data_IF_199318738298
#
_entry.id   IF_199318738298
#
_cell.length_a   1.000
_cell.length_b   1.000
_cell.length_c   1.000
_cell.angle_alpha   90.00
_cell.angle_beta   90.00
_cell.angle_gamma   90.00
#
_symmetry.space_group_name_H-M   'P 1'
#
loop_
_entity.id
_entity.type
_entity.pdbx_description
1 polymer ?
#
# COMPACT_ATOMS: atom_id res chain seq x y z
N UNK A 1 34.58 -26.79 -1.14
CA UNK A 1 33.94 -27.75 -2.48
C UNK A 1 32.49 -28.06 -1.68
N UNK A 2 31.55 -27.24 -2.10
CA UNK A 2 29.92 -27.69 -2.73
C UNK A 2 29.00 -26.30 -2.48
N UNK A 3 29.01 -26.24 -3.39
CA UNK A 3 27.69 -25.29 -4.48
C UNK A 3 26.54 -25.37 -4.27
N UNK A 4 25.76 -24.85 -4.62
CA UNK A 4 23.99 -25.26 -4.60
C UNK A 4 23.51 -24.46 -3.53
N UNK A 5 22.08 -23.60 -3.70
CA UNK A 5 21.50 -22.68 -4.08
C UNK A 5 20.46 -21.99 -3.92
N UNK A 6 20.91 -20.75 -3.83
CA UNK A 6 19.59 -19.67 -3.61
C UNK A 6 18.81 -19.18 -4.79
N UNK A 7 17.65 -20.08 -4.82
CA UNK A 7 16.52 -19.73 -6.02
C UNK A 7 15.80 -18.87 -5.19
N UNK A 8 16.09 -17.51 -5.50
CA UNK A 8 15.39 -16.17 -5.30
C UNK A 8 14.91 -15.87 -6.88
N UNK A 9 13.68 -15.58 -6.68
CA UNK A 9 13.26 -15.26 -7.95
C UNK A 9 13.92 -13.72 -8.77
N UNK A 10 14.19 -14.60 -10.04
CA UNK A 10 15.00 -13.78 -11.10
C UNK A 10 13.54 -12.72 -11.59
N UNK A 11 13.46 -11.91 -10.73
CA UNK A 11 12.58 -11.03 -11.49
C UNK A 11 13.04 -10.10 -11.72
N UNK A 12 14.03 -10.52 -13.38
CA UNK A 12 14.58 -9.94 -13.88
C UNK A 12 14.74 -8.62 -14.27
N UNK A 13 15.55 -8.03 -13.71
CA UNK A 13 15.45 -6.17 -13.97
C UNK A 13 15.07 -6.36 -15.34
N UNK A 14 13.88 -5.93 -15.98
CA UNK A 14 13.68 -5.18 -16.90
C UNK A 14 14.45 -4.18 -17.17
N UNK A 15 15.27 -4.81 -17.96
CA UNK A 15 16.49 -4.08 -18.35
C UNK A 15 16.00 -2.43 -19.24
N UNK A 16 15.51 -1.61 -18.37
CA UNK A 16 16.46 -0.61 -19.09
C UNK A 16 16.93 -0.15 -20.88
N UNK A 17 16.16 -1.58 -21.39
CA UNK A 17 16.77 -1.52 -23.02
C UNK A 17 16.36 -0.46 -23.45
N UNK A 18 17.01 0.59 -23.39
CA UNK A 18 16.20 1.32 -24.37
C UNK A 18 15.06 2.02 -24.79
N UNK A 19 13.53 2.28 -23.42
CA UNK A 19 13.02 3.33 -23.72
C UNK A 19 13.82 4.69 -23.98
N UNK A 20 14.05 4.47 -25.06
CA UNK A 20 14.38 6.02 -25.56
C UNK A 20 12.99 6.39 -25.65
N UNK A 21 13.36 7.31 -24.49
CA UNK A 21 11.59 7.82 -24.40
C UNK A 21 12.06 9.35 -25.64
N UNK A 22 11.43 9.37 -26.85
CA UNK A 22 11.68 10.14 -28.02
C UNK A 22 10.76 11.13 -27.35
N UNK A 23 11.61 12.22 -26.91
CA UNK A 23 10.83 13.67 -26.56
C UNK A 23 9.95 14.01 -27.66
N UNK A 24 9.02 14.08 -28.01
CA UNK A 24 7.84 14.57 -29.08
C UNK A 24 8.29 15.92 -29.35
N UNK A 25 8.52 16.98 -30.08
CA UNK A 25 7.89 17.88 -30.35
C UNK A 25 7.06 18.79 -30.30
N UNK A 26 6.67 19.92 -30.02
CA UNK A 26 5.49 20.40 -29.74
C UNK A 26 4.20 20.23 -30.84
N UNK A 27 4.66 20.28 -31.72
CA UNK A 27 3.99 19.90 -33.41
C UNK A 27 3.69 18.04 -33.49
N UNK A 28 4.59 17.62 -33.04
CA UNK A 28 4.35 16.24 -33.04
C UNK A 28 3.08 16.00 -32.09
N UNK A 29 3.17 16.46 -30.83
CA UNK A 29 1.97 16.37 -29.69
C UNK A 29 0.91 17.27 -29.82
N UNK A 30 0.85 18.32 -30.85
CA UNK A 30 -0.39 18.80 -31.09
C UNK A 30 -1.13 17.76 -32.47
N UNK A 31 -0.45 17.00 -33.15
CA UNK A 31 -0.35 16.64 -33.99
C UNK A 31 -1.33 15.04 -33.43
N UNK A 32 -0.78 14.22 -32.80
CA UNK A 32 -1.56 13.29 -31.58
C UNK A 32 -2.27 14.15 -30.97
N UNK A 33 -2.75 15.10 -30.55
CA UNK A 33 -3.90 15.47 -29.86
C UNK A 33 -4.95 15.76 -31.51
N UNK A 34 -4.97 16.45 -32.21
CA UNK A 34 -5.57 16.78 -33.15
C UNK A 34 -5.74 14.87 -34.03
N UNK A 35 -5.42 14.26 -33.88
CA UNK A 35 -5.56 12.90 -34.39
C UNK A 35 -6.33 11.82 -33.42
N UNK A 36 -6.16 12.22 -31.93
CA UNK A 36 -7.02 11.51 -30.89
C UNK A 36 -8.26 12.56 -30.45
N UNK A 37 -8.42 13.43 -31.16
CA UNK A 37 -9.49 14.67 -30.58
C UNK A 37 -10.63 14.00 -31.83
N UNK A 38 -11.95 13.71 -31.04
CA UNK A 38 -13.03 13.58 -32.08
C UNK A 38 -14.09 14.12 -31.97
N UNK A 39 -15.54 14.52 -33.03
CA UNK A 39 -16.07 15.00 -32.64
C UNK A 39 -17.69 14.42 -32.57
N UNK A 40 -18.09 14.50 -31.88
CA UNK A 40 -19.78 13.72 -31.81
C UNK A 40 -20.56 14.29 -32.73
N UNK A 41 -22.04 13.86 -33.05
CA UNK A 41 -22.85 14.30 -33.96
C UNK A 41 -23.08 15.77 -33.44
N UNK A 42 -22.91 16.22 -32.42
CA UNK A 42 -23.10 17.74 -31.54
C UNK A 42 -22.03 18.84 -31.67
N UNK A 43 -20.98 17.97 -32.47
CA UNK A 43 -19.54 18.94 -32.86
C UNK A 43 -19.11 18.90 -31.64
N UNK A 44 -19.09 18.33 -30.65
CA UNK A 44 -17.95 18.11 -28.93
C UNK A 44 -17.24 17.30 -29.22
N UNK A 45 -15.79 17.77 -28.32
CA UNK A 45 -14.51 17.28 -28.89
C UNK A 45 -15.02 16.20 -27.76
N UNK A 46 -14.64 15.26 -28.23
CA UNK A 46 -14.23 14.00 -27.40
C UNK A 46 -12.65 13.18 -27.54
N UNK A 47 -12.22 12.49 -26.56
CA UNK A 47 -11.43 11.96 -26.59
C UNK A 47 -9.72 12.38 -25.41
N UNK A 48 -8.94 13.03 -26.35
CA UNK A 48 -7.63 13.71 -25.87
C UNK A 48 -8.53 15.26 -25.27
N UNK A 49 -9.61 15.70 -26.63
CA UNK A 49 -9.78 16.90 -26.56
C UNK A 49 -10.70 17.24 -25.71
N UNK A 50 -11.41 16.49 -24.76
CA UNK A 50 -12.05 16.46 -23.79
C UNK A 50 -12.05 16.88 -22.49
N UNK A 51 -10.31 16.84 -22.41
CA UNK A 51 -10.10 17.17 -21.02
C UNK A 51 -10.08 19.06 -20.29
N UNK A 52 -10.81 18.78 -20.18
CA UNK A 52 -11.32 19.99 -19.26
C UNK A 52 -10.45 21.15 -18.88
N UNK A 53 -10.16 22.19 -19.59
CA UNK A 53 -8.98 22.86 -19.23
C UNK A 53 -9.10 23.68 -17.64
N UNK A 54 -8.54 22.65 -16.79
CA UNK A 54 -8.97 23.15 -15.33
C UNK A 54 -7.15 24.34 -14.55
N UNK A 55 -6.97 25.09 -16.21
CA UNK A 55 -5.70 25.82 -15.90
C UNK A 55 -6.00 26.56 -14.87
N UNK A 56 -7.07 27.54 -14.71
CA UNK A 56 -7.45 28.90 -14.13
C UNK A 56 -7.91 28.66 -12.73
N UNK A 57 -7.85 26.96 -12.31
CA UNK A 57 -8.19 26.86 -10.57
C UNK A 57 -7.00 26.84 -9.75
N UNK A 58 -6.36 26.65 -10.30
CA UNK A 58 -4.74 26.32 -9.67
C UNK A 58 -4.29 28.12 -8.72
N UNK A 59 -5.36 28.05 -7.89
CA UNK A 59 -4.69 27.96 -6.53
C UNK A 59 -5.42 27.33 -5.70
N UNK A 60 -5.19 26.12 -5.56
CA UNK A 60 -5.66 25.12 -4.24
C UNK A 60 -5.31 25.56 -3.43
N UNK A 61 -5.10 26.74 -2.59
CA UNK A 61 -4.87 26.62 -0.87
C UNK A 61 -5.76 25.60 -0.45
N UNK A 62 -5.14 24.80 -0.63
CA UNK A 62 -5.28 23.72 0.29
C UNK A 62 -5.23 24.10 1.94
N UNK A 63 -5.90 24.66 2.57
CA UNK A 63 -6.06 25.33 3.52
C UNK A 63 -6.18 23.89 4.88
N UNK A 64 -4.93 23.52 5.05
CA UNK A 64 -4.23 22.54 5.89
C UNK A 64 -4.79 22.90 7.21
N UNK A 65 -4.85 24.42 7.60
CA UNK A 65 -5.27 24.95 8.88
C UNK A 65 -6.97 24.85 9.42
N UNK A 66 -7.25 24.79 8.42
CA UNK A 66 -9.08 24.67 8.33
C UNK A 66 -9.33 23.40 9.19
N UNK A 67 -8.36 22.49 9.05
CA UNK A 67 -9.19 20.73 9.66
C UNK A 67 -9.23 21.43 11.35
N UNK A 68 -10.96 21.57 11.51
CA UNK A 68 -11.20 22.17 12.48
C UNK A 68 -10.72 20.82 13.82
N UNK A 69 -10.45 21.93 15.08
CA UNK A 69 -9.84 20.91 16.08
C UNK A 69 -10.68 20.39 16.64
N UNK A 70 -12.28 19.92 16.31
CA UNK A 70 -12.55 18.65 16.48
C UNK A 70 -12.48 17.49 15.88
N UNK A 71 -11.91 18.04 14.59
CA UNK A 71 -10.92 16.75 14.14
C UNK A 71 -9.76 16.10 14.76
N UNK A 72 -9.06 16.13 15.48
CA UNK A 72 -7.95 16.27 16.07
C UNK A 72 -8.61 15.69 16.72
N UNK A 73 -9.03 15.95 18.09
CA UNK A 73 -9.59 15.56 19.36
C UNK A 73 -10.55 14.40 19.06
N UNK A 74 -11.09 14.32 17.60
CA UNK A 74 -11.95 13.06 17.53
C UNK A 74 -11.06 11.95 16.93
N UNK A 75 -10.00 12.43 16.34
CA UNK A 75 -8.94 11.24 15.77
C UNK A 75 -8.38 10.85 16.98
N UNK A 76 -7.51 11.48 17.63
CA UNK A 76 -6.97 11.45 19.30
C UNK A 76 -7.73 10.34 19.98
N UNK A 77 -9.42 10.73 20.16
CA UNK A 77 -9.92 9.37 20.93
C UNK A 77 -10.22 8.58 19.94
N UNK A 78 -10.30 8.47 19.03
CA UNK A 78 -10.58 7.39 17.78
C UNK A 78 -8.93 6.48 17.98
N UNK A 79 -8.07 7.10 18.10
CA UNK A 79 -6.69 6.28 18.28
C UNK A 79 -6.52 5.44 19.53
N UNK A 80 -7.28 6.37 20.77
CA UNK A 80 -6.88 5.71 21.92
C UNK A 80 -7.93 4.79 22.52
N UNK A 81 -8.76 4.73 21.76
CA UNK A 81 -10.16 3.55 22.08
C UNK A 81 -9.53 2.45 21.06
N UNK A 82 -8.84 2.88 19.53
CA UNK A 82 -7.96 1.33 19.13
C UNK A 82 -6.88 0.48 19.69
N UNK A 83 -6.06 1.35 20.20
CA UNK A 83 -4.99 0.75 21.19
C UNK A 83 -5.74 0.52 22.43
N UNK A 84 -6.70 0.78 23.30
CA UNK A 84 -7.51 0.40 24.17
C UNK A 84 -7.94 -1.24 23.97
N UNK A 85 -8.78 -1.11 22.75
CA UNK A 85 -8.99 -2.23 22.33
C UNK A 85 -7.71 -2.76 22.07
N UNK A 86 -7.15 -2.72 21.42
CA UNK A 86 -5.65 -4.00 20.48
C UNK A 86 -5.44 -4.74 21.87
N UNK A 87 -4.67 -3.78 22.89
CA UNK A 87 -4.02 -3.74 24.22
C UNK A 87 -5.11 -5.02 25.50
N UNK A 88 -6.28 -4.82 25.25
CA UNK A 88 -7.10 -6.12 25.74
C UNK A 88 -7.44 -7.35 25.55
N UNK A 89 -7.07 -7.17 23.54
CA UNK A 89 -7.03 -8.62 23.20
C UNK A 89 -6.25 -9.09 23.37
N UNK A 90 -4.60 -8.57 22.94
CA UNK A 90 -3.49 -8.93 23.04
C UNK A 90 -3.41 -9.64 24.78
N UNK A 91 -3.37 -9.12 25.79
CA UNK A 91 -3.37 -9.62 26.87
C UNK A 91 -4.39 -10.95 27.76
N UNK A 92 -5.62 -11.01 26.33
CA UNK A 92 -6.01 -12.21 26.19
C UNK A 92 -5.51 -13.68 25.71
N UNK A 93 -4.91 -13.14 24.14
CA UNK A 93 -3.78 -14.05 23.75
C UNK A 93 -2.73 -14.53 24.52
N UNK A 94 -2.60 -13.15 25.20
CA UNK A 94 -1.10 -13.60 26.16
C UNK A 94 -1.20 -14.63 26.92
N UNK A 95 -2.00 -14.76 28.29
CA UNK A 95 -2.93 -15.79 28.71
C UNK A 95 -2.70 -17.13 27.96
N UNK A 96 -3.98 -16.94 27.07
CA UNK A 96 -3.92 -18.36 26.33
C UNK A 96 -2.76 -19.02 25.73
N UNK A 97 -1.83 -18.10 25.48
CA UNK A 97 -0.59 -18.59 25.02
C UNK A 97 0.22 -19.29 26.24
N UNK A 98 0.47 -17.99 27.34
CA UNK A 98 0.58 -18.86 28.22
C UNK A 98 0.39 -20.48 28.47
N UNK A 99 -1.09 -20.32 29.07
CA UNK A 99 -2.14 -21.92 29.25
C UNK A 99 -1.04 -22.72 28.53
N UNK A 100 -1.08 -22.64 27.06
CA UNK A 100 -0.60 -23.60 25.71
C UNK A 100 0.67 -24.10 26.58
N UNK A 101 1.61 -23.33 26.75
CA UNK A 101 2.70 -23.14 26.58
C UNK A 101 3.26 -23.95 27.82
N UNK A 102 2.86 -23.58 28.89
CA UNK A 102 2.70 -24.64 30.47
C UNK A 102 2.15 -25.67 30.57
N UNK A 103 0.51 -26.52 29.13
CA UNK A 103 0.22 -27.48 29.18
C UNK A 103 1.14 -28.46 28.30
N UNK A 104 2.00 -27.67 27.07
CA UNK A 104 2.43 -28.30 26.25
C UNK A 104 4.39 -28.49 27.34
N UNK A 105 5.01 -27.75 27.79
CA UNK A 105 5.74 -28.19 29.17
C UNK A 105 5.45 -29.36 29.89
N UNK A 106 4.46 -29.18 30.16
CA UNK A 106 3.96 -30.50 31.18
C UNK A 106 3.94 -31.52 30.71
N UNK A 107 3.85 -32.03 29.36
CA UNK A 107 3.46 -32.88 27.99
C UNK A 107 4.85 -33.14 27.97
N UNK A 108 5.82 -32.09 27.49
CA UNK A 108 7.32 -32.62 27.05
C UNK A 108 7.93 -32.86 27.98
N UNK A 109 7.71 -32.80 29.24
CA UNK A 109 8.73 -33.40 30.73
C UNK A 109 8.76 -34.53 30.77
N UNK A 110 10.23 -34.73 30.36
CA UNK A 110 10.20 -36.81 30.14
C UNK A 110 9.51 -37.49 31.01
N UNK A 111 8.37 -38.22 30.70
CA UNK A 111 8.35 -39.17 32.42
C UNK A 111 9.89 -39.78 32.50
N UNK A 112 10.84 -39.12 33.19
CA UNK A 112 11.65 -39.55 34.36
C UNK A 112 11.54 -41.18 34.88
N UNK A 113 10.63 -41.91 34.36
CA UNK A 113 10.58 -42.80 35.29
C UNK A 113 10.94 -44.50 34.24
N UNK A 114 11.91 -45.15 34.62
CA UNK A 114 11.48 -46.75 33.97
C UNK A 114 12.54 -47.50 33.23
N UNK A 115 13.74 -47.04 32.83
CA UNK A 115 14.67 -47.33 32.52
C UNK A 115 15.80 -47.49 33.29
N UNK A 116 15.27 -48.10 34.33
CA UNK A 116 16.75 -48.29 35.63
C UNK A 116 16.67 -49.87 35.25
N UNK A 117 17.55 -50.65 35.12
CA UNK A 117 17.83 -52.18 35.10
C UNK A 117 17.06 -52.97 35.57
#
# INVERSE_FOLDING_TARGET
MSEIDRDGPQISDNSSQHSTQRTLSLEEKNEIFLKCTHKDGKGNPYGLGSLVETLNKRKRKECYASSSTSTIVDLQDQLQKKISKHEAQNAKRDEEHRQYQYRMEKLASPLHEGKRS
#
